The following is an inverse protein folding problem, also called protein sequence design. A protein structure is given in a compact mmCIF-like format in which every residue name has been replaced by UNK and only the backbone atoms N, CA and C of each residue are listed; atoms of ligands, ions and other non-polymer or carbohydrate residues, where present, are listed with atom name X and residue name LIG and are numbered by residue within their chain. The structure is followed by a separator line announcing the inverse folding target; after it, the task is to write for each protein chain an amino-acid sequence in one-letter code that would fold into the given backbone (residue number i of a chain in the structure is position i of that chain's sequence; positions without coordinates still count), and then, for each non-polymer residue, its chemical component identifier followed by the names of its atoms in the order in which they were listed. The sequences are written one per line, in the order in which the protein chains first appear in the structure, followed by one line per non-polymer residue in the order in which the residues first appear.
data_IF_887708588081
#
_entry.id   IF_887708588081
#
_cell.length_a   1.000
_cell.length_b   1.000
_cell.length_c   1.000
_cell.angle_alpha   90.00
_cell.angle_beta   90.00
_cell.angle_gamma   90.00
#
_symmetry.space_group_name_H-M   'P 1'
#
loop_
_entity.id
_entity.type
_entity.pdbx_description
1 polymer ?
#
# COMPACT_ATOMS: atom_id res chain seq x y z
N UNK A 1 -5.75 -0.80 2.57
CA UNK A 1 -4.94 -0.88 3.75
C UNK A 1 -4.12 0.12 3.72
N UNK A 2 -3.24 0.36 4.21
CA UNK A 2 -1.87 1.44 3.62
C UNK A 2 -0.48 0.83 4.87
N UNK A 3 0.43 0.87 3.78
CA UNK A 3 1.87 0.39 3.65
C UNK A 3 2.65 1.91 4.46
N UNK A 4 3.64 1.84 5.80
CA UNK A 4 4.24 2.33 5.96
C UNK A 4 5.98 2.34 5.83
N UNK A 5 6.34 3.14 4.56
CA UNK A 5 7.48 3.15 4.19
C UNK A 5 8.81 3.56 5.02
N UNK A 6 9.64 3.40 5.80
CA UNK A 6 10.79 3.27 6.26
C UNK A 6 12.62 3.05 5.65
N UNK A 7 12.78 3.58 4.95
CA UNK A 7 14.27 2.99 4.24
C UNK A 7 15.35 2.35 5.33
N UNK A 8 16.38 1.50 5.74
CA UNK A 8 17.12 1.29 6.41
C UNK A 8 18.88 2.21 6.16
N UNK A 9 18.23 2.86 5.25
CA UNK A 9 19.77 3.47 4.34
C UNK A 9 19.75 4.87 5.13
N UNK A 10 20.73 5.44 5.14
CA UNK A 10 21.12 6.92 5.68
C UNK A 10 20.65 7.50 4.21
N UNK A 11 20.91 7.18 3.02
CA UNK A 11 20.55 8.13 1.23
C UNK A 11 19.75 7.28 0.60
N UNK A 12 18.73 6.92 1.10
CA UNK A 12 17.67 6.22 0.52
C UNK A 12 17.35 5.79 -1.28
N UNK A 13 17.47 7.53 -1.63
CA UNK A 13 17.54 8.09 -2.63
C UNK A 13 18.78 7.23 -3.80
N UNK A 14 19.66 6.87 -2.89
CA UNK A 14 20.98 6.43 -3.59
C UNK A 14 20.87 5.05 -3.92
N UNK A 15 20.15 3.65 -3.17
CA UNK A 15 19.88 3.13 -3.07
C UNK A 15 19.82 2.37 -4.30
N UNK A 16 20.70 1.43 -4.54
CA UNK A 16 20.03 0.22 -5.71
C UNK A 16 18.90 -0.56 -5.68
N UNK A 17 18.89 -1.49 -7.32
CA UNK A 17 17.69 -2.29 -6.45
C UNK A 17 17.84 -3.32 -5.91
N UNK A 18 19.28 -3.79 -5.53
CA UNK A 18 19.10 -5.28 -4.88
C UNK A 18 19.60 -4.84 -3.63
N UNK A 19 20.09 -3.41 -3.22
CA UNK A 19 19.70 -2.33 -1.60
C UNK A 19 18.31 -2.82 -1.43
N UNK A 20 17.58 -1.64 -2.01
CA UNK A 20 16.13 -1.84 -1.55
C UNK A 20 15.70 -3.56 -1.69
N UNK A 21 15.73 -4.70 -2.70
CA UNK A 21 15.65 -5.59 -2.07
C UNK A 21 16.29 -6.05 -1.16
N UNK A 22 17.15 -5.87 -0.62
CA UNK A 22 17.52 -6.56 1.21
C UNK A 22 17.42 -5.59 1.62
N UNK A 23 16.36 -4.59 1.54
CA UNK A 23 15.65 -3.42 2.70
C UNK A 23 14.49 -3.82 2.39
N UNK A 24 14.11 -5.16 1.61
CA UNK A 24 12.58 -5.76 2.02
C UNK A 24 11.47 -3.98 1.46
N UNK A 25 12.10 -3.50 0.14
CA UNK A 25 11.33 -2.05 -0.43
C UNK A 25 11.23 -1.22 0.74
N UNK A 26 11.93 -1.16 1.30
CA UNK A 26 11.34 -0.07 2.31
C UNK A 26 10.30 -0.33 3.45
N UNK A 27 9.82 -1.74 3.60
CA UNK A 27 8.64 -1.96 4.18
C UNK A 27 9.07 -1.82 5.70
N UNK A 28 8.05 -1.16 6.34
CA UNK A 28 8.69 -0.83 7.80
C UNK A 28 6.95 -1.24 8.35
N UNK A 29 5.49 -1.17 7.82
CA UNK A 29 4.30 -1.52 8.42
C UNK A 29 3.14 -1.83 7.59
N UNK A 30 2.32 -2.41 8.30
CA UNK A 30 0.78 -2.33 7.63
C UNK A 30 0.02 -2.08 8.73
N UNK A 31 -1.24 -0.88 7.90
CA UNK A 31 -2.77 -1.12 8.81
C UNK A 31 -3.23 -1.51 7.66
N UNK A 32 -3.81 -2.56 8.41
CA UNK A 32 -4.63 -3.42 7.62
C UNK A 32 -6.49 -2.58 7.73
N UNK A 33 -6.89 -2.56 6.70
CA UNK A 33 -8.31 -2.01 7.34
C UNK A 33 -9.65 -3.31 7.41
N UNK A 34 -10.51 -2.95 7.39
CA UNK A 34 -11.76 -3.60 7.24
C UNK A 34 -12.16 -4.61 5.77
N UNK A 35 -12.72 -5.68 6.32
CA UNK A 35 -12.73 -6.37 4.94
C UNK A 35 -13.77 -5.71 3.90
N UNK A 36 -13.78 -5.49 3.13
CA UNK A 36 -14.44 -5.62 2.56
C UNK A 36 -15.69 -6.50 1.88
N UNK A 37 -16.87 -6.27 1.37
CA UNK A 37 -18.14 -7.46 0.83
C UNK A 37 -17.97 -6.77 -0.80
N UNK A 38 -18.38 -8.28 -1.43
CA UNK A 38 -18.32 -8.18 -2.78
C UNK A 38 -17.36 -7.27 -3.50
N UNK A 39 -16.62 -7.41 -3.30
CA UNK A 39 -14.94 -6.61 -3.71
C UNK A 39 -15.14 -6.79 -5.41
N UNK A 40 -15.48 -8.00 -5.71
CA UNK A 40 -15.23 -8.30 -7.36
C UNK A 40 -16.73 -7.55 -8.00
N UNK A 41 -17.55 -6.84 -7.50
CA UNK A 41 -18.90 -6.09 -7.94
C UNK A 41 -18.59 -4.57 -8.09
N UNK A 42 -16.93 -4.61 -7.70
CA UNK A 42 -16.66 -3.27 -7.94
C UNK A 42 -15.55 -2.57 -8.93
N UNK A 43 -15.32 -1.74 -9.47
CA UNK A 43 -14.45 -1.55 -10.18
C UNK A 43 -13.03 -1.21 -8.91
N UNK A 44 -11.66 -1.81 -9.37
CA UNK A 44 -10.44 -2.18 -8.64
C UNK A 44 -9.37 -1.67 -9.73
N UNK A 45 -9.51 -1.56 -11.09
CA UNK A 45 -8.55 -0.92 -11.85
C UNK A 45 -8.14 0.35 -11.38
N UNK A 46 -9.27 1.08 -11.21
CA UNK A 46 -9.08 2.76 -10.47
C UNK A 46 -9.10 2.87 -9.30
N UNK A 47 -8.80 3.85 -8.25
CA UNK A 47 -9.28 4.35 -7.24
C UNK A 47 -8.53 5.77 -6.46
N UNK A 48 -9.58 6.42 -6.51
CA UNK A 48 -9.61 7.82 -6.24
C UNK A 48 -9.12 7.78 -4.71
N UNK A 49 -8.27 8.26 -4.28
CA UNK A 49 -7.54 8.24 -3.08
C UNK A 49 -7.43 9.72 -2.56
N UNK A 50 -7.88 10.20 -1.25
CA UNK A 50 -7.72 11.05 -0.97
C UNK A 50 -7.30 11.40 0.86
N UNK A 51 -5.98 12.19 1.00
CA UNK A 51 -5.44 12.50 2.13
C UNK A 51 -5.57 13.44 2.84
N UNK A 52 -6.57 13.22 3.79
CA UNK A 52 -7.01 14.64 4.77
C UNK A 52 -6.37 14.58 5.86
N UNK A 53 -6.40 15.76 6.43
CA UNK A 53 -5.63 16.53 7.57
C UNK A 53 -6.53 17.35 8.47
N UNK A 54 -6.82 17.56 9.99
CA UNK A 54 -7.28 18.64 9.86
C UNK A 54 -7.03 20.10 9.51
N UNK A 55 -6.37 20.47 8.57
CA UNK A 55 -5.48 21.37 8.07
C UNK A 55 -6.51 21.70 6.66
N UNK A 56 -6.97 20.66 6.44
CA UNK A 56 -7.61 20.39 4.87
C UNK A 56 -7.10 18.64 4.15
N UNK A 57 -7.43 19.54 3.06
CA UNK A 57 -7.04 18.09 2.02
C UNK A 57 -5.58 18.22 1.66
N UNK A 58 -4.72 17.10 2.11
CA UNK A 58 -3.29 16.76 1.75
C UNK A 58 -3.01 17.06 0.30
N UNK A 59 -4.07 15.56 0.16
CA UNK A 59 -3.20 15.05 -1.35
C UNK A 59 -4.61 14.59 -1.88
N UNK A 60 -4.35 14.58 -3.56
CA UNK A 60 -6.10 13.85 -4.18
C UNK A 60 -4.79 13.54 -5.55
N UNK A 61 -5.31 11.70 -5.38
CA UNK A 61 -4.67 10.99 -6.19
C UNK A 61 -5.99 10.30 -7.14
N UNK A 62 -6.16 10.26 -8.81
CA UNK A 62 -6.85 9.75 -9.37
C UNK A 62 -5.80 7.99 -9.75
N UNK A 63 -6.21 7.46 -8.72
CA UNK A 63 -4.79 6.24 -8.58
C UNK A 63 -5.48 5.05 -10.18
N UNK A 64 -4.24 4.85 -10.55
CA UNK A 64 -4.52 3.71 -10.67
C UNK A 64 -3.56 2.08 -10.98
N UNK A 65 -4.09 0.90 -10.65
CA UNK A 65 -3.12 -0.04 -10.57
C UNK A 65 -2.35 -0.22 -11.73
N UNK A 66 -0.67 -0.23 -10.93
CA UNK A 66 0.18 -0.10 -12.25
C UNK A 66 0.46 -1.47 -13.08
N UNK A 67 0.02 -2.61 -12.28
CA UNK A 67 -0.16 -3.62 -13.53
C UNK A 67 -1.90 -3.85 -14.45
N UNK A 68 -2.54 -2.64 -13.64
CA UNK A 68 -3.92 -2.71 -14.65
C UNK A 68 -5.08 -3.02 -13.73
N UNK A 69 -4.79 -4.06 -13.27
CA UNK A 69 -5.79 -4.67 -12.03
C UNK A 69 -5.05 -5.57 -11.02
N UNK A 70 -5.47 -4.93 -9.53
CA UNK A 70 -4.98 -5.54 -8.45
C UNK A 70 -4.70 -7.18 -7.87
N UNK A 71 -5.55 -7.96 -9.02
CA UNK A 71 -5.85 -9.34 -8.87
C UNK A 71 -4.21 -9.82 -9.56
N UNK A 72 -3.48 -9.31 -10.88
CA UNK A 72 -2.79 -9.74 -11.24
C UNK A 72 -1.34 -10.01 -10.69
N UNK A 73 -1.01 -8.64 -9.59
CA UNK A 73 -0.04 -9.13 -9.54
C UNK A 73 -0.15 -10.58 -7.99
N UNK A 74 -1.16 -10.50 -7.41
CA UNK A 74 -1.33 -12.09 -6.72
C UNK A 74 -1.26 -12.95 -7.38
N UNK A 75 -1.61 -13.50 -8.59
CA UNK A 75 -1.84 -14.39 -9.66
C UNK A 75 0.01 -14.79 -9.43
N UNK A 76 0.71 -14.00 -10.59
CA UNK A 76 2.35 -14.05 -10.14
C UNK A 76 2.46 -14.34 -9.01
N UNK A 77 2.36 -13.63 -7.54
CA UNK A 77 3.09 -13.85 -6.85
C UNK A 77 2.82 -15.29 -5.92
N UNK A 78 1.55 -15.97 -6.16
CA UNK A 78 1.08 -16.99 -5.86
C UNK A 78 1.64 -18.27 -6.73
N UNK A 79 1.98 -18.28 -7.98
CA UNK A 79 2.28 -19.10 -8.89
C UNK A 79 3.97 -19.10 -8.49
N UNK A 80 4.35 -17.95 -8.31
CA UNK A 80 6.31 -17.68 -7.89
C UNK A 80 6.07 -18.93 -6.67
N UNK A 81 5.60 -18.03 -5.82
CA UNK A 81 6.07 -18.57 -4.40
C UNK A 81 5.76 -20.43 -4.30
N UNK A 82 4.46 -21.08 -5.26
CA UNK A 82 4.21 -22.51 -5.18
C UNK A 82 5.34 -22.68 -5.52
N UNK A 83 6.39 -22.59 -6.72
CA UNK A 83 7.06 -23.17 -7.78
C UNK A 83 8.28 -23.02 -6.78
N UNK A 84 8.53 -21.93 -5.80
CA UNK A 84 9.48 -22.20 -4.53
C UNK A 84 9.48 -22.64 -3.23
N UNK A 85 8.33 -23.49 -3.52
CA UNK A 85 8.15 -23.96 -2.23
C UNK A 85 7.64 -23.62 -0.89
N UNK A 86 7.35 -22.67 -0.97
CA UNK A 86 6.61 -21.75 0.38
C UNK A 86 5.37 -20.98 -0.43
N UNK A 87 4.24 -21.89 -0.76
CA UNK A 87 2.56 -21.51 -1.40
C UNK A 87 1.99 -20.01 -0.18
N UNK A 88 1.26 -19.41 -0.81
CA UNK A 88 0.73 -18.54 -0.40
C UNK A 88 -0.72 -19.47 0.69
N UNK A 89 -0.84 -19.42 2.24
CA UNK A 89 -1.87 -19.90 3.15
C UNK A 89 -2.92 -18.62 3.13
N UNK A 90 -4.11 -19.93 3.66
CA UNK A 90 -5.11 -18.83 3.98
C UNK A 90 -4.79 -18.09 5.38
N UNK A 91 -5.13 -16.89 5.28
CA UNK A 91 -4.91 -15.88 6.58
C UNK A 91 -3.14 -15.00 6.19
N UNK A 92 -3.02 -15.51 4.99
CA UNK A 92 -1.65 -14.18 4.30
C UNK A 92 -2.65 -12.86 4.41
N UNK A 93 -2.16 -11.74 4.38
CA UNK A 93 -2.11 -10.82 4.08
C UNK A 93 -1.48 -9.98 2.38
N UNK A 94 -1.30 -9.64 1.64
CA UNK A 94 -0.65 -9.73 0.11
C UNK A 94 -1.08 -8.27 -0.18
N UNK A 95 -0.18 -7.45 0.11
CA UNK A 95 0.11 -5.99 -0.85
C UNK A 95 0.34 -6.07 -2.18
N UNK A 96 -0.84 -5.81 -3.15
CA UNK A 96 -0.63 -5.90 -4.75
C UNK A 96 0.05 -4.87 -5.48
N UNK A 97 0.48 -3.94 -4.86
CA UNK A 97 0.98 -2.47 -5.40
C UNK A 97 0.53 -1.47 -5.30
N UNK A 98 1.13 -0.24 -4.95
CA UNK A 98 0.47 0.84 -4.77
C UNK A 98 -0.33 1.45 -6.00
N UNK A 99 -1.53 2.25 -5.48
CA UNK A 99 -2.56 3.23 -6.87
C UNK A 99 -1.75 4.87 -6.68
N UNK A 100 -1.04 5.03 -5.87
CA UNK A 100 -0.40 6.29 -5.69
C UNK A 100 0.68 6.72 -5.61
N UNK A 101 1.89 5.62 -5.18
CA UNK A 101 2.96 5.47 -4.81
C UNK A 101 3.35 5.67 -3.71
N UNK A 102 4.65 6.13 -3.15
CA UNK A 102 4.79 6.50 -2.13
C UNK A 102 4.29 8.22 -1.75
N UNK A 103 3.96 8.39 -0.51
CA UNK A 103 3.31 10.00 -0.15
C UNK A 103 3.96 10.39 1.23
N UNK A 104 5.00 11.75 0.99
CA UNK A 104 5.48 11.89 2.22
C UNK A 104 4.01 12.32 2.87
N UNK A 105 3.94 11.85 4.62
CA UNK A 105 2.76 13.25 5.39
C UNK A 105 3.37 13.15 6.51
N UNK A 106 2.66 14.33 7.27
CA UNK A 106 3.35 14.96 8.63
C UNK A 106 2.75 13.33 9.40
N UNK A 107 4.02 13.58 10.38
CA UNK A 107 3.83 12.92 11.48
C UNK A 107 3.03 13.65 12.76
N UNK A 108 2.60 12.45 13.78
CA UNK A 108 2.00 13.51 14.87
C UNK A 108 0.32 14.13 14.73
N UNK A 109 0.18 13.86 13.33
CA UNK A 109 -1.18 14.85 12.76
C UNK A 109 -2.07 13.22 12.20
N UNK A 110 -3.08 13.45 13.15
CA UNK A 110 -4.23 12.35 12.53
C UNK A 110 -5.00 13.07 11.07
N UNK A 111 -4.28 11.65 10.26
CA UNK A 111 -4.93 11.89 9.11
C UNK A 111 -6.08 10.91 8.74
N UNK A 112 -6.94 10.97 7.71
CA UNK A 112 -8.00 10.34 6.88
C UNK A 112 -7.55 9.84 5.43
N UNK A 113 -7.25 8.66 5.43
CA UNK A 113 -7.24 8.14 3.91
C UNK A 113 -8.57 7.47 3.59
N UNK A 114 -8.78 8.42 1.94
CA UNK A 114 -9.92 7.91 1.59
C UNK A 114 -10.12 6.98 0.25
N UNK A 115 -10.58 6.08 0.33
CA UNK A 115 -10.22 5.53 -1.24
C UNK A 115 -11.82 5.30 -2.06
N UNK A 116 -11.84 5.88 -2.55
CA UNK A 116 -13.66 6.11 -3.04
C UNK A 116 -14.56 5.48 -2.47
N UNK A 117 -15.16 4.87 -3.16
CA UNK A 117 -16.31 4.42 -2.22
C UNK A 117 -16.09 3.10 -1.58
N UNK A 118 -14.49 2.66 -1.59
CA UNK A 118 -14.03 1.63 -0.49
C UNK A 118 -14.09 1.68 0.85
N UNK A 119 -14.26 3.31 1.12
CA UNK A 119 -14.21 3.17 2.43
C UNK A 119 -12.98 4.36 3.35
N UNK A 120 -12.94 4.18 4.55
CA UNK A 120 -11.49 5.05 4.60
C UNK A 120 -11.03 4.55 6.05
N UNK A 121 -9.62 4.64 5.66
CA UNK A 121 -8.83 4.20 7.19
C UNK A 121 -8.46 5.66 7.58
N UNK A 122 -8.20 5.50 9.04
CA UNK A 122 -7.63 6.79 9.99
C UNK A 122 -6.24 6.09 10.98
N UNK A 123 -5.29 7.19 10.90
CA UNK A 123 -3.95 7.32 11.47
C UNK A 123 -3.43 8.13 11.75
N UNK A 124 -2.53 8.38 13.14
CA UNK A 124 -1.78 9.18 13.43
C UNK A 124 -0.76 8.70 13.31
N UNK A 125 0.15 8.58 12.68
CA UNK A 125 1.81 7.65 12.40
C UNK A 125 3.01 8.46 13.31
N UNK A 126 3.61 8.01 14.50
CA UNK A 126 4.48 8.69 15.49
C UNK A 126 5.89 8.02 14.90
N UNK A 127 6.53 9.35 14.86
CA UNK A 127 7.87 8.75 15.02
C UNK A 127 8.49 7.85 16.17
N UNK A 128 8.81 6.78 16.09
CA UNK A 128 9.49 5.76 16.40
C UNK A 128 10.48 6.01 18.01
#
# INVERSE_FOLDING_TARGET
MLEILGSRYSEPDSATFPEMLADGLANQGLLVGPVLRGPWDRELESLRIVIDAPSGVLATHEGKHADGHPVRPLYWLANYLAVGGTPLRAGMIVTTGSYCGAVDVPTDTPLTFAYGDLGTLSATLTRA
#
